data_IF_764633690065
#
_entry.id   IF_764633690065
#
_cell.length_a   1.000
_cell.length_b   1.000
_cell.length_c   1.000
_cell.angle_alpha   90.00
_cell.angle_beta   90.00
_cell.angle_gamma   90.00
#
_symmetry.space_group_name_H-M   'P 1'
#
loop_
_entity.id
_entity.type
_entity.pdbx_description
1 polymer ?
#
# COMPACT_ATOMS: atom_id res chain seq x y z
N UNK A 1 -3.53 -17.77 0.20
CA UNK A 1 -4.90 -17.52 -0.27
C UNK A 1 -5.43 -16.59 0.48
N UNK A 2 -6.28 -15.35 -0.22
CA UNK A 2 -6.83 -13.99 0.35
C UNK A 2 -8.29 -14.82 0.96
N UNK A 3 -8.81 -14.06 2.40
CA UNK A 3 -9.74 -14.11 2.73
C UNK A 3 -10.42 -13.40 2.12
N UNK A 4 -11.72 -13.84 1.13
CA UNK A 4 -12.96 -13.13 0.66
C UNK A 4 -14.07 -12.72 1.82
N UNK A 5 -13.97 -11.54 2.19
CA UNK A 5 -15.31 -11.13 2.94
C UNK A 5 -16.98 -10.82 1.88
N UNK A 6 -17.86 -10.94 2.24
CA UNK A 6 -18.94 -10.71 1.87
C UNK A 6 -19.44 -10.23 2.33
N UNK A 7 -20.26 -8.59 1.97
CA UNK A 7 -20.91 -7.52 2.10
C UNK A 7 -21.61 -6.92 1.40
N UNK A 8 -23.23 -6.65 2.07
CA UNK A 8 -24.43 -6.09 1.25
C UNK A 8 -24.19 -5.37 0.32
N UNK A 9 -23.23 -4.30 0.56
CA UNK A 9 -23.01 -2.97 -0.24
C UNK A 9 -21.68 -2.47 1.05
N UNK A 10 -21.09 -1.42 -0.08
CA UNK A 10 -19.75 -0.57 0.09
C UNK A 10 -19.82 -0.01 1.88
N UNK A 11 -20.73 0.36 2.59
CA UNK A 11 -20.84 1.06 3.55
C UNK A 11 -20.31 -0.97 4.50
N UNK A 12 -21.31 -1.68 3.87
CA UNK A 12 -21.13 -2.93 5.18
C UNK A 12 -19.38 -3.38 5.23
N UNK A 13 -19.12 -3.19 3.81
CA UNK A 13 -17.82 -3.64 3.75
C UNK A 13 -16.92 -2.78 4.43
N UNK A 14 -16.97 -1.82 4.48
CA UNK A 14 -16.05 -0.69 5.87
C UNK A 14 -16.18 -1.00 7.04
N UNK A 15 -17.71 -1.06 7.70
CA UNK A 15 -17.83 -1.38 8.85
C UNK A 15 -17.29 -2.40 9.55
N UNK A 16 -17.07 -3.62 8.25
CA UNK A 16 -16.72 -5.22 8.64
C UNK A 16 -15.09 -4.60 8.17
N UNK A 17 -14.28 -3.82 7.53
CA UNK A 17 -12.51 -3.23 7.80
C UNK A 17 -12.47 -2.96 8.53
N UNK A 18 -13.28 -2.44 9.19
CA UNK A 18 -12.84 -1.52 10.58
C UNK A 18 -12.77 -1.91 11.81
N UNK A 19 -14.10 -3.17 11.98
CA UNK A 19 -13.83 -4.53 13.02
C UNK A 19 -12.81 -5.67 12.74
N UNK A 20 -12.50 -5.77 12.16
CA UNK A 20 -11.20 -6.59 11.41
C UNK A 20 -9.95 -5.84 11.90
N UNK A 21 -10.13 -4.24 12.13
CA UNK A 21 -8.67 -3.70 12.25
C UNK A 21 -7.60 -3.76 11.08
N UNK A 22 -8.63 -3.55 10.19
CA UNK A 22 -7.60 -3.27 8.79
C UNK A 22 -7.82 -1.69 8.52
N UNK A 23 -8.27 -1.18 9.20
CA UNK A 23 -8.33 0.55 9.12
C UNK A 23 -8.19 1.07 10.76
N UNK A 24 -7.56 2.14 10.49
CA UNK A 24 -7.27 3.15 11.94
C UNK A 24 -8.76 4.13 12.12
N UNK A 25 -9.62 4.15 10.78
CA UNK A 25 -10.79 5.00 10.92
C UNK A 25 -10.63 5.59 9.68
N UNK A 26 -9.96 6.31 8.85
CA UNK A 26 -9.42 6.77 7.85
C UNK A 26 -10.02 6.40 6.99
N UNK A 27 -10.66 7.28 5.60
CA UNK A 27 -11.51 6.80 4.63
C UNK A 27 -10.61 5.60 3.76
N UNK A 28 -10.96 4.88 3.79
CA UNK A 28 -10.25 3.55 2.85
C UNK A 28 -11.29 3.39 1.64
N UNK A 29 -10.65 2.72 0.47
CA UNK A 29 -11.13 1.89 -0.98
C UNK A 29 -11.42 0.63 -0.40
N UNK A 30 -12.53 0.32 -0.81
CA UNK A 30 -12.56 -1.18 -0.91
C UNK A 30 -12.23 -1.93 -1.60
N UNK A 31 -11.52 -3.11 -1.23
CA UNK A 31 -10.41 -3.72 -2.18
C UNK A 31 -10.99 -4.86 -2.66
N UNK A 32 -12.40 -4.73 -3.51
CA UNK A 32 -12.74 -5.43 -4.48
C UNK A 32 -11.84 -6.32 -5.41
N UNK A 33 -12.41 -7.73 -5.57
CA UNK A 33 -11.50 -8.79 -6.40
C UNK A 33 -10.77 -7.81 -7.84
N UNK A 34 -11.85 -7.06 -8.79
CA UNK A 34 -11.75 -6.57 -9.30
C UNK A 34 -10.74 -5.41 -9.56
N UNK A 35 -10.66 -4.51 -8.05
CA UNK A 35 -9.87 -3.69 -8.20
C UNK A 35 -8.51 -4.21 -8.11
N UNK A 36 -8.16 -5.18 -7.43
CA UNK A 36 -6.78 -5.87 -6.66
C UNK A 36 -6.62 -6.48 -7.90
N UNK A 37 -7.35 -7.16 -8.91
CA UNK A 37 -6.67 -7.91 -9.97
C UNK A 37 -6.40 -6.96 -10.69
N UNK A 38 -6.90 -5.87 -10.89
CA UNK A 38 -6.32 -4.59 -12.18
C UNK A 38 -4.38 -4.44 -11.41
N UNK A 39 -4.76 -4.58 -10.15
CA UNK A 39 -3.19 -3.88 -10.02
C UNK A 39 -2.36 -4.64 -9.60
N UNK A 40 -2.94 -6.18 -9.60
CA UNK A 40 -1.63 -7.25 -9.89
C UNK A 40 -1.59 -7.67 -11.53
N UNK A 41 -2.58 -7.03 -12.38
CA UNK A 41 -2.13 -7.46 -13.92
C UNK A 41 -1.08 -6.44 -14.13
N UNK A 42 -0.60 -5.19 -13.51
CA UNK A 42 -0.19 -4.19 -13.36
C UNK A 42 1.67 -4.20 -13.18
N UNK A 43 1.71 -5.33 -11.93
CA UNK A 43 3.12 -5.58 -11.80
C UNK A 43 3.55 -6.42 -12.85
N UNK A 44 2.93 -7.60 -13.53
CA UNK A 44 2.99 -9.13 -14.40
C UNK A 44 3.70 -9.80 -13.65
N UNK A 45 3.10 -9.68 -12.08
CA UNK A 45 3.75 -11.19 -11.53
C UNK A 45 2.23 -11.71 -11.19
N UNK A 46 2.31 -13.02 -10.91
CA UNK A 46 0.92 -13.70 -10.33
C UNK A 46 1.19 -13.40 -8.85
N UNK A 47 -0.20 -13.20 -8.31
CA UNK A 47 -1.07 -12.32 -7.31
C UNK A 47 -0.50 -13.41 -6.09
N UNK A 48 -0.04 -14.59 -6.55
CA UNK A 48 0.49 -15.51 -5.20
C UNK A 48 2.40 -15.02 -5.02
N UNK A 49 2.86 -14.54 -5.94
CA UNK A 49 3.96 -14.64 -5.91
C UNK A 49 4.61 -13.95 -4.60
N UNK A 50 5.46 -14.69 -3.86
CA UNK A 50 6.01 -13.97 -2.62
C UNK A 50 6.82 -12.87 -3.03
N UNK A 51 7.09 -11.64 -2.33
CA UNK A 51 7.98 -10.98 -2.49
C UNK A 51 9.12 -10.85 -1.21
N UNK A 52 8.50 -11.23 0.05
CA UNK A 52 9.38 -11.47 0.93
C UNK A 52 9.06 -11.46 2.25
N UNK A 53 9.50 -11.23 3.25
CA UNK A 53 8.57 -11.13 4.48
C UNK A 53 9.00 -9.87 5.43
N UNK A 54 8.14 -8.91 5.95
CA UNK A 54 7.55 -8.14 6.40
C UNK A 54 7.81 -7.80 7.94
N UNK A 55 8.67 -7.40 8.48
CA UNK A 55 9.02 -6.95 9.70
C UNK A 55 7.27 -5.86 10.31
N UNK A 56 6.96 -5.75 11.22
CA UNK A 56 7.97 -6.49 12.49
C UNK A 56 7.35 -8.40 12.92
N UNK A 57 6.20 -8.67 12.32
CA UNK A 57 5.68 -9.91 12.14
C UNK A 57 6.12 -11.17 11.67
N UNK A 58 7.13 -10.70 10.79
CA UNK A 58 7.79 -11.29 9.68
C UNK A 58 6.52 -11.85 8.87
N UNK A 59 5.41 -11.37 8.61
CA UNK A 59 4.48 -12.14 7.62
C UNK A 59 4.44 -12.03 6.09
N UNK A 60 4.46 -13.11 5.41
CA UNK A 60 4.91 -12.84 3.79
C UNK A 60 3.90 -12.15 2.84
N UNK A 61 4.58 -11.13 2.72
CA UNK A 61 4.10 -10.02 1.33
C UNK A 61 3.75 -10.77 0.05
N UNK A 62 2.67 -10.94 -0.68
CA UNK A 62 2.27 -11.62 -1.61
C UNK A 62 2.09 -10.12 -2.35
N UNK A 63 2.39 -10.34 -3.76
CA UNK A 63 1.80 -9.53 -4.59
C UNK A 63 0.30 -8.53 -4.34
N UNK A 64 -0.56 -9.64 -4.49
CA UNK A 64 -1.73 -9.77 -4.05
C UNK A 64 -2.07 -8.93 -2.99
N UNK A 65 -1.67 -9.30 -1.59
CA UNK A 65 -1.72 -8.57 -0.32
C UNK A 65 -1.42 -7.03 -0.61
N UNK A 66 -0.30 -6.93 -1.08
CA UNK A 66 0.36 -5.69 -1.44
C UNK A 66 -0.53 -4.84 -2.24
N UNK A 67 -1.46 -5.50 -3.44
CA UNK A 67 -2.50 -5.03 -4.53
C UNK A 67 -3.26 -4.09 -3.84
N UNK A 68 -3.97 -5.37 -2.63
CA UNK A 68 -5.03 -5.04 -1.81
C UNK A 68 -5.03 -3.67 -0.68
N UNK A 69 -3.52 -3.92 -0.48
CA UNK A 69 -3.15 -2.52 0.43
C UNK A 69 -3.00 -1.37 0.10
N UNK A 70 -2.57 -1.52 -1.37
CA UNK A 70 -2.49 0.14 -2.04
C UNK A 70 -3.65 0.22 -2.99
N UNK A 71 -5.15 -0.75 -3.29
CA UNK A 71 -5.93 -0.03 -3.44
C UNK A 71 -6.90 0.33 -2.23
N UNK A 72 -6.64 -0.17 -1.15
CA UNK A 72 -7.08 0.50 0.41
C UNK A 72 -6.54 1.75 0.60
N UNK A 73 -5.28 2.16 0.22
CA UNK A 73 -4.57 3.55 0.33
C UNK A 73 -5.04 4.28 -1.02
N UNK A 74 -6.04 3.93 -1.83
CA UNK A 74 -6.37 4.65 -2.89
C UNK A 74 -5.13 4.77 -4.15
N UNK A 75 -4.14 4.14 -4.60
CA UNK A 75 -3.35 3.90 -5.55
C UNK A 75 -4.34 3.32 -6.64
N UNK A 76 -3.51 3.74 -8.13
CA UNK A 76 -3.82 3.20 -9.11
C UNK A 76 -3.10 2.18 -10.08
N UNK A 77 -3.66 1.28 -10.66
CA UNK A 77 -2.40 0.62 -11.21
C UNK A 77 -1.36 1.35 -11.76
N UNK A 78 -1.25 2.00 -12.27
CA UNK A 78 0.15 3.18 -12.57
C UNK A 78 1.55 3.44 -11.00
N UNK A 79 0.48 3.34 -10.00
CA UNK A 79 1.72 3.25 -9.25
C UNK A 79 2.34 1.80 -8.92
N UNK A 80 1.81 0.56 -9.15
CA UNK A 80 2.18 -0.30 -8.86
C UNK A 80 3.76 -0.76 -8.83
N UNK A 81 4.45 -0.37 -10.14
CA UNK A 81 5.68 -0.50 -9.88
C UNK A 81 6.46 0.22 -9.01
N UNK A 82 6.16 1.56 -8.41
CA UNK A 82 6.75 2.32 -7.22
C UNK A 82 6.36 1.13 -5.87
N UNK A 83 5.16 0.79 -5.65
CA UNK A 83 4.44 0.22 -4.62
C UNK A 83 5.74 -1.07 -4.30
N UNK A 84 5.39 -1.76 -5.37
CA UNK A 84 6.35 -3.04 -5.11
C UNK A 84 7.97 -2.92 -4.98
N UNK A 85 8.81 -1.77 -5.61
CA UNK A 85 9.91 -1.19 -5.32
C UNK A 85 9.90 -0.76 -4.17
N UNK A 86 9.14 -0.37 -3.46
CA UNK A 86 9.42 0.39 -1.83
C UNK A 86 9.28 -0.44 -1.37
N UNK A 87 8.26 -1.53 -1.29
CA UNK A 87 8.25 -2.73 -0.22
C UNK A 87 9.44 -3.46 -0.63
N UNK A 88 9.75 -3.76 -1.75
CA UNK A 88 11.44 -4.60 -1.69
C UNK A 88 12.48 -3.70 -0.70
N UNK A 89 12.45 -2.88 -1.01
CA UNK A 89 13.63 -1.80 -0.29
C UNK A 89 13.31 -1.66 1.13
N UNK A 90 12.15 -1.83 1.48
CA UNK A 90 11.90 -1.79 3.05
C UNK A 90 11.79 -3.34 3.70
N UNK A 91 11.83 -4.34 2.72
CA UNK A 91 12.35 -5.80 3.12
C UNK A 91 13.60 -6.20 2.69
N UNK A 92 14.43 -5.27 2.85
CA UNK A 92 15.89 -5.03 2.46
C UNK A 92 16.44 -5.39 4.34
N UNK A 93 17.50 -6.72 4.72
CA UNK A 93 17.52 -6.48 5.59
C UNK A 93 18.36 -4.99 6.38
N UNK A 94 18.99 -4.43 5.50
CA UNK A 94 19.90 -3.25 5.63
C UNK A 94 18.68 -2.29 5.97
N UNK A 95 17.65 -2.03 5.85
CA UNK A 95 16.58 -1.03 6.32
C UNK A 95 15.82 -1.38 7.50
N UNK A 96 16.29 -2.39 8.09
CA UNK A 96 15.24 -3.04 9.39
C UNK A 96 14.36 -2.40 9.75
N UNK A 97 12.86 -3.12 8.64
CA UNK A 97 12.07 -2.35 9.03
C UNK A 97 11.12 -3.35 10.41
N UNK A 98 11.54 -4.41 11.03
CA UNK A 98 11.68 -4.68 11.97
C UNK A 98 11.66 -3.81 13.24
N UNK A 99 12.66 -3.06 13.28
CA UNK A 99 13.38 -2.04 14.67
C UNK A 99 12.43 -0.69 14.74
N UNK A 100 12.57 -0.19 12.99
CA UNK A 100 11.73 0.95 12.92
C UNK A 100 10.19 0.63 13.15
N UNK A 101 9.38 -0.17 13.24
CA UNK A 101 8.10 -0.14 13.51
C UNK A 101 7.96 -0.99 14.79
N UNK A 102 8.89 -1.09 15.70
CA UNK A 102 9.12 -1.53 17.11
C UNK A 102 9.36 -0.27 17.96
N UNK A 103 9.98 0.52 17.64
CA UNK A 103 10.40 1.71 18.15
C UNK A 103 9.16 2.72 18.70
N UNK A 104 9.23 3.04 19.63
CA UNK A 104 8.01 4.40 20.21
C UNK A 104 8.50 5.96 19.63
N UNK A 105 9.50 5.94 19.07
CA UNK A 105 9.82 7.45 18.35
C UNK A 105 8.73 7.30 17.28
N UNK A 106 8.83 8.65 16.67
CA UNK A 106 7.95 9.25 15.28
C UNK A 106 8.67 8.92 14.43
N UNK A 107 8.48 8.07 14.40
CA UNK A 107 9.96 7.38 12.97
C UNK A 107 8.65 6.60 11.35
N UNK A 108 9.06 6.98 10.52
CA UNK A 108 8.27 6.59 9.50
C UNK A 108 9.32 6.42 8.20
N UNK A 109 9.07 5.76 7.05
CA UNK A 109 9.83 5.69 5.76
C UNK A 109 9.67 6.23 4.71
N UNK A 110 10.71 7.03 4.76
CA UNK A 110 11.09 8.30 3.57
C UNK A 110 11.29 7.65 1.76
N UNK A 111 10.31 7.72 1.47
CA UNK A 111 10.17 6.92 0.01
C UNK A 111 10.70 8.13 -1.29
N UNK A 112 11.86 8.24 -1.91
CA UNK A 112 11.77 9.22 -2.64
C UNK A 112 12.01 8.54 -3.85
N UNK A 113 11.09 9.17 -4.98
CA UNK A 113 10.64 8.76 -6.11
C UNK A 113 11.63 9.93 -7.32
N UNK A 114 12.44 9.40 -8.03
CA UNK A 114 13.41 10.23 -8.81
C UNK A 114 13.17 9.54 -10.90
N UNK A 115 13.56 10.92 -11.57
CA UNK A 115 12.71 10.54 -13.02
C UNK A 115 11.55 10.50 -13.74
N UNK A 116 11.32 9.37 -14.49
CA UNK A 116 10.29 9.50 -15.03
C UNK A 116 8.53 8.87 -14.59
N UNK A 117 9.19 7.96 -13.85
CA UNK A 117 7.69 7.29 -12.75
C UNK A 117 7.24 8.45 -12.04
N UNK A 118 8.04 9.78 -11.67
CA UNK A 118 7.57 10.52 -10.99
C UNK A 118 6.18 11.22 -11.35
N UNK A 119 6.54 11.64 -12.62
CA UNK A 119 5.39 12.14 -13.76
C UNK A 119 4.71 11.19 -13.94
N UNK A 120 4.54 9.68 -14.70
CA UNK A 120 3.77 8.89 -14.99
C UNK A 120 2.87 8.58 -13.76
N UNK A 121 2.93 8.74 -12.49
CA UNK A 121 2.46 8.22 -11.86
C UNK A 121 1.28 9.44 -11.17
N UNK A 122 1.89 10.68 -11.38
CA UNK A 122 1.43 11.44 -10.77
C UNK A 122 2.24 11.95 -9.26
N UNK A 123 3.14 11.46 -8.80
CA UNK A 123 3.63 11.79 -7.69
C UNK A 123 3.73 12.83 -7.74
N UNK A 124 2.94 13.82 -6.44
CA UNK A 124 3.37 15.46 -6.16
C UNK A 124 4.97 15.26 -5.89
N UNK A 125 5.36 16.83 -6.10
CA UNK A 125 6.73 17.04 -6.65
C UNK A 125 6.35 18.71 -6.57
N UNK A 126 7.61 19.48 -6.45
CA UNK A 126 7.78 20.95 -6.43
C UNK A 126 7.04 21.36 -5.05
N UNK A 127 6.95 22.94 -5.54
CA UNK A 127 6.48 23.53 -4.26
C UNK A 127 5.23 23.11 -3.16
N UNK A 128 5.33 22.68 -1.62
CA UNK A 128 4.26 21.76 -1.46
C UNK A 128 3.78 20.25 -1.32
N UNK A 129 5.69 19.96 -1.90
CA UNK A 129 5.22 18.46 -1.81
C UNK A 129 5.27 17.65 -0.60
N UNK A 130 5.77 18.22 0.53
CA UNK A 130 6.16 17.81 1.99
C UNK A 130 4.47 18.33 3.11
N UNK A 131 4.15 19.58 2.30
CA UNK A 131 3.21 20.17 2.69
C UNK A 131 1.59 19.63 2.86
N UNK A 132 1.19 19.57 3.92
CA UNK A 132 -0.35 18.89 4.33
C UNK A 132 -1.46 20.11 3.91
N UNK A 133 -0.63 21.33 3.20
CA UNK A 133 -1.81 22.35 3.01
C UNK A 133 -2.74 22.12 2.08
N UNK A 134 -3.87 21.91 2.30
CA UNK A 134 -5.16 21.82 1.28
C UNK A 134 -5.83 22.91 0.59
N UNK A 135 -5.29 23.98 1.18
CA UNK A 135 -5.29 25.88 0.85
C UNK A 135 -5.54 25.88 -1.12
N UNK A 136 -4.56 25.11 -1.56
CA UNK A 136 -5.13 24.79 -3.28
C UNK A 136 -5.66 24.43 -3.83
N UNK A 137 -6.21 23.51 -3.20
CA UNK A 137 -7.62 22.82 -3.99
C UNK A 137 -8.50 23.30 -4.10
#
# INVERSE_FOLDING_TARGET
MAVLLTADDETAALEQLHELGCTDGLPVVVPTPDRVERMVLAVGHPAETALGEMGPLQGVCTVEKLAAAAVMAGCLPDHMPIVVASALAMMDPAFDLAEMQGTTHATAPLIIVNGPARAMCGVASGYGALGLSLIHI
#
